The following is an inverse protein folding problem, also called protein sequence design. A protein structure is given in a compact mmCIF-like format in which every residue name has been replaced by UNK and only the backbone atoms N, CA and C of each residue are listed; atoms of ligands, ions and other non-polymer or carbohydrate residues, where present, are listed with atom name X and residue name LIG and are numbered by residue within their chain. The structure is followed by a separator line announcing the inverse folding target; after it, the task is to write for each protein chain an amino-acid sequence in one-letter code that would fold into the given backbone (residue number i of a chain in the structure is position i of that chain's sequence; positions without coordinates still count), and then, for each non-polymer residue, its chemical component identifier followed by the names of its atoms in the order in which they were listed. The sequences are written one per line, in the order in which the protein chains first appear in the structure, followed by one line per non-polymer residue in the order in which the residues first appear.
data_IF_583974019880
#
_entry.id   IF_583974019880
#
_cell.length_a   1.000
_cell.length_b   1.000
_cell.length_c   1.000
_cell.angle_alpha   90.00
_cell.angle_beta   90.00
_cell.angle_gamma   90.00
#
_symmetry.space_group_name_H-M   'P 1'
#
loop_
_entity.id
_entity.type
_entity.pdbx_description
1 polymer ?
#
# COMPACT_ATOMS: atom_id res chain seq x y z
N UNK A 1 -4.10 13.22 12.39
CA UNK A 1 -4.29 12.81 10.94
C UNK A 1 -4.59 10.90 10.85
N UNK A 2 -5.82 10.56 10.59
CA UNK A 2 -6.16 9.00 10.61
C UNK A 2 -5.04 8.49 8.83
N UNK A 3 -4.40 7.71 9.72
CA UNK A 3 -3.25 7.54 7.89
C UNK A 3 -3.20 5.87 7.83
N UNK A 4 -3.69 5.25 6.75
CA UNK A 4 -3.83 4.04 6.30
C UNK A 4 -2.19 3.58 5.50
N UNK A 5 -2.05 2.39 6.28
CA UNK A 5 -0.14 1.66 5.97
C UNK A 5 -0.90 0.37 5.45
N UNK A 6 -0.53 0.34 4.21
CA UNK A 6 -0.54 -0.55 3.27
C UNK A 6 1.00 -1.26 3.26
N UNK A 7 1.51 -2.58 3.92
CA UNK A 7 2.47 -3.33 3.89
C UNK A 7 2.23 -4.85 3.75
N UNK A 8 3.39 -5.41 3.52
CA UNK A 8 4.11 -6.69 3.85
C UNK A 8 4.04 -6.74 5.56
N UNK A 9 3.51 -7.92 5.91
CA UNK A 9 3.87 -8.48 7.19
C UNK A 9 5.23 -8.84 7.77
N UNK A 10 5.82 -8.96 6.89
CA UNK A 10 7.43 -10.11 7.05
C UNK A 10 8.70 -8.81 7.84
N UNK A 11 9.66 -9.56 7.93
CA UNK A 11 10.44 -9.07 8.63
C UNK A 11 11.58 -8.63 7.28
N UNK A 12 11.33 -8.35 6.39
CA UNK A 12 12.40 -8.33 4.70
C UNK A 12 11.98 -6.59 5.23
N UNK A 13 12.68 -5.60 4.13
CA UNK A 13 13.24 -4.20 4.31
C UNK A 13 11.89 -3.92 4.30
N UNK A 14 11.03 -3.95 3.33
CA UNK A 14 9.72 -3.13 3.34
C UNK A 14 8.53 -2.79 3.99
N UNK A 15 8.48 -4.14 4.90
CA UNK A 15 8.30 -4.63 6.03
C UNK A 15 7.65 -3.94 7.35
N UNK A 16 9.54 -3.57 7.74
CA UNK A 16 10.30 -3.27 8.62
C UNK A 16 10.05 -1.61 8.42
N UNK A 17 10.49 -1.01 7.67
CA UNK A 17 10.29 0.25 6.98
C UNK A 17 8.83 1.15 7.55
N UNK A 18 8.18 0.11 6.66
CA UNK A 18 6.60 1.08 7.13
C UNK A 18 6.24 0.32 8.31
N UNK A 19 6.32 -0.28 9.19
CA UNK A 19 6.37 -0.52 10.54
C UNK A 19 7.15 0.55 11.67
N UNK A 20 8.12 1.00 11.18
CA UNK A 20 9.01 1.59 11.90
C UNK A 20 7.85 3.27 11.67
N UNK A 21 8.28 3.47 10.43
CA UNK A 21 7.40 4.51 9.82
C UNK A 21 5.68 4.87 10.50
N UNK A 22 4.92 3.96 10.47
CA UNK A 22 3.98 4.05 11.28
C UNK A 22 3.97 4.24 12.83
N UNK A 23 4.75 3.46 13.55
CA UNK A 23 5.44 3.99 14.92
C UNK A 23 5.37 5.51 14.93
N UNK A 24 6.65 5.92 13.97
CA UNK A 24 7.12 7.35 14.35
C UNK A 24 6.02 8.29 13.77
N UNK A 25 5.20 8.07 13.08
CA UNK A 25 3.88 8.67 12.86
C UNK A 25 3.05 8.41 13.71
N UNK A 26 2.55 7.69 14.69
CA UNK A 26 1.97 7.31 15.83
C UNK A 26 2.36 8.37 17.19
N UNK A 27 3.88 8.37 17.56
CA UNK A 27 4.55 9.05 18.17
C UNK A 27 4.24 10.63 18.42
N UNK A 28 4.06 11.00 16.69
CA UNK A 28 3.75 12.02 16.26
C UNK A 28 2.24 12.63 16.32
N UNK A 29 1.72 12.32 17.36
CA UNK A 29 -0.26 12.52 17.32
C UNK A 29 -1.21 11.80 16.48
N UNK A 30 -0.31 11.42 15.35
CA UNK A 30 -1.32 10.85 13.96
C UNK A 30 -1.65 8.87 14.62
N UNK A 31 -3.07 8.76 13.97
CA UNK A 31 -3.36 7.87 14.37
C UNK A 31 -3.27 7.10 12.78
N UNK A 32 -2.54 5.83 13.51
CA UNK A 32 -2.48 4.97 12.11
C UNK A 32 -2.61 3.64 11.54
N UNK A 33 -3.59 3.29 11.13
CA UNK A 33 -3.87 1.55 10.70
C UNK A 33 -3.14 0.91 9.97
N UNK A 34 -2.34 -0.13 10.41
CA UNK A 34 -2.21 -1.16 9.55
C UNK A 34 -2.76 -2.11 9.31
N UNK A 35 -2.40 -2.28 7.71
CA UNK A 35 -3.84 -3.04 6.75
C UNK A 35 -2.82 -4.53 5.94
N UNK A 36 -2.98 -5.32 6.25
CA UNK A 36 -1.72 -6.42 5.98
C UNK A 36 -2.79 -7.68 5.93
N UNK A 37 -2.00 -9.03 5.38
CA UNK A 37 -3.12 -10.69 5.90
C UNK A 37 -2.53 -10.85 7.27
N UNK A 38 -1.45 -10.71 7.53
CA UNK A 38 -1.22 -11.04 8.98
C UNK A 38 -0.07 -9.77 9.27
N UNK A 39 -0.48 -9.60 11.30
CA UNK A 39 0.04 -8.78 11.98
C UNK A 39 1.56 -8.15 11.17
N UNK A 40 1.75 -6.77 11.22
CA UNK A 40 3.55 -6.33 10.60
C UNK A 40 4.28 -6.72 11.89
N UNK A 41 5.65 -7.00 11.22
CA UNK A 41 6.32 -7.58 12.03
C UNK A 41 7.09 -6.13 12.41
N UNK A 42 7.06 -6.50 14.23
CA UNK A 42 7.48 -5.20 14.89
C UNK A 42 6.25 -4.33 15.38
N UNK A 43 5.67 -4.32 14.83
CA UNK A 43 3.90 -4.11 15.81
C UNK A 43 3.55 -4.54 16.92
N UNK A 44 3.83 -3.32 17.88
CA UNK A 44 3.60 -3.82 19.33
C UNK A 44 2.29 -2.63 19.26
N UNK A 45 1.28 -3.36 19.22
CA UNK A 45 -0.68 -3.04 19.32
C UNK A 45 -0.67 -2.04 20.71
N UNK A 46 0.64 -1.37 21.87
CA UNK A 46 0.16 -1.35 23.39
C UNK A 46 0.12 0.28 23.22
N UNK A 47 0.35 1.57 21.87
CA UNK A 47 -0.26 2.17 21.63
C UNK A 47 -2.16 2.84 21.44
N UNK A 48 -2.33 3.76 22.09
CA UNK A 48 -3.85 4.18 21.61
C UNK A 48 -4.39 4.95 20.00
N UNK A 49 -2.99 4.86 19.45
CA UNK A 49 -3.00 5.18 18.06
C UNK A 49 -2.54 4.47 16.80
N UNK A 50 -2.48 3.46 17.63
CA UNK A 50 -1.93 2.30 16.64
C UNK A 50 -2.70 1.12 16.50
N UNK A 51 -3.55 0.99 15.30
CA UNK A 51 -4.32 -0.03 14.75
C UNK A 51 -3.90 -1.29 13.64
N UNK A 52 -4.14 -2.87 13.75
CA UNK A 52 -4.38 -3.58 13.00
C UNK A 52 -5.39 -4.14 12.34
N UNK A 53 -5.60 -4.27 11.20
CA UNK A 53 -6.90 -4.73 10.27
C UNK A 53 -6.28 -5.43 9.02
N UNK A 54 -6.56 -6.89 9.48
CA UNK A 54 -5.94 -8.26 8.87
C UNK A 54 -7.44 -8.22 7.69
N UNK A 55 -6.61 -8.53 6.39
CA UNK A 55 -7.39 -8.92 5.42
C UNK A 55 -7.50 -10.41 4.85
N UNK A 56 -8.18 -10.72 5.46
CA UNK A 56 -8.67 -12.05 4.77
C UNK A 56 -9.21 -12.31 3.70
N UNK A 57 -8.36 -13.69 2.95
CA UNK A 57 -8.77 -14.11 1.97
C UNK A 57 -9.70 -15.23 1.94
N UNK A 58 -10.88 -15.38 1.49
CA UNK A 58 -11.82 -16.55 1.58
C UNK A 58 -11.07 -17.31 0.08
N UNK A 59 -11.01 -19.09 1.08
CA UNK A 59 -11.03 -19.58 -0.30
C UNK A 59 -11.91 -20.43 -0.78
N UNK A 60 -12.40 -19.91 -2.47
CA UNK A 60 -13.76 -20.32 -3.27
C UNK A 60 -13.03 -21.71 -4.38
N UNK A 61 -13.71 -22.51 -4.06
CA UNK A 61 -13.38 -23.74 -4.91
C UNK A 61 -13.12 -23.64 -6.63
N UNK A 62 -13.76 -22.49 -7.12
CA UNK A 62 -13.52 -22.23 -8.60
C UNK A 62 -12.00 -20.95 -8.48
N UNK A 63 -11.49 -20.65 -7.45
CA UNK A 63 -10.41 -19.48 -7.48
C UNK A 63 -9.27 -20.67 -7.41
N UNK A 64 -8.36 -21.21 -8.51
CA UNK A 64 -7.02 -21.61 -8.80
C UNK A 64 -6.32 -20.83 -7.81
N UNK A 65 -6.41 -19.18 -7.63
CA UNK A 65 -4.95 -18.57 -6.92
C UNK A 65 -6.37 -17.85 -6.10
N UNK A 66 -5.46 -17.66 -5.08
CA UNK A 66 -6.48 -16.71 -3.81
C UNK A 66 -6.38 -15.33 -4.51
N UNK A 67 -7.64 -14.84 -4.37
CA UNK A 67 -7.54 -13.12 -5.08
C UNK A 67 -7.55 -11.97 -3.94
N UNK A 68 -6.08 -12.07 -3.57
CA UNK A 68 -5.58 -11.35 -2.58
C UNK A 68 -5.92 -9.45 -2.92
N UNK A 69 -5.62 -9.13 -3.78
CA UNK A 69 -5.47 -7.82 -4.58
C UNK A 69 -7.64 -7.54 -4.54
N UNK A 70 -7.93 -8.54 -4.49
CA UNK A 70 -9.28 -8.20 -4.64
C UNK A 70 -9.84 -7.98 -2.87
N UNK A 71 -9.41 -8.84 -2.54
CA UNK A 71 -9.73 -8.88 -0.49
C UNK A 71 -9.15 -7.44 -0.09
N UNK A 72 -8.23 -7.17 -0.59
CA UNK A 72 -7.56 -5.51 -0.19
C UNK A 72 -7.71 -4.84 -0.76
N UNK A 73 -8.55 -4.30 -1.88
CA UNK A 73 -8.99 -3.17 -2.10
C UNK A 73 -10.45 -3.21 -1.56
N UNK A 74 -11.30 -4.50 -1.32
CA UNK A 74 -12.85 -4.20 -0.66
C UNK A 74 -12.62 -3.76 0.86
N UNK A 75 -11.26 -4.60 1.48
CA UNK A 75 -11.27 -4.15 3.25
C UNK A 75 -10.62 -2.85 3.23
N UNK A 76 -9.78 -2.04 1.76
CA UNK A 76 -9.16 -0.73 2.02
C UNK A 76 -10.57 0.17 1.39
N UNK A 77 -11.56 0.08 0.58
CA UNK A 77 -13.16 0.44 0.77
C UNK A 77 -13.89 0.32 2.07
N UNK A 78 -13.66 -0.58 2.55
CA UNK A 78 -14.27 -0.70 4.27
C UNK A 78 -13.35 0.12 5.71
N UNK A 79 -12.79 0.02 5.36
CA UNK A 79 -11.91 0.42 6.47
C UNK A 79 -11.14 2.65 6.01
N UNK A 80 -11.14 2.87 5.30
CA UNK A 80 -11.60 4.49 4.60
C UNK A 80 -12.94 4.80 4.82
N UNK A 81 -14.00 4.47 5.03
CA UNK A 81 -15.23 4.87 5.14
C UNK A 81 -15.35 4.63 6.49
N UNK A 82 -15.24 3.60 7.24
CA UNK A 82 -15.68 3.26 8.44
C UNK A 82 -14.60 4.11 8.82
N UNK A 83 -13.55 4.11 9.35
CA UNK A 83 -12.20 4.87 9.92
C UNK A 83 -11.95 6.24 9.99
N UNK A 84 -12.69 6.33 8.06
CA UNK A 84 -12.71 7.93 7.66
C UNK A 84 -11.02 8.28 7.70
N UNK A 85 -10.39 7.53 7.39
CA UNK A 85 -8.92 7.53 6.83
C UNK A 85 -8.76 9.61 5.76
N UNK A 86 -7.69 10.00 6.74
CA UNK A 86 -7.61 11.15 5.40
C UNK A 86 -6.22 10.93 4.75
N UNK A 87 -5.88 9.58 4.56
CA UNK A 87 -4.22 9.48 3.48
C UNK A 87 -4.30 7.47 3.86
N UNK A 88 -3.82 7.42 2.40
CA UNK A 88 -3.75 6.08 2.25
C UNK A 88 -1.66 5.94 1.90
N UNK A 89 -0.88 5.48 2.71
CA UNK A 89 0.48 5.32 2.45
C UNK A 89 1.39 3.40 2.17
N UNK A 90 1.22 3.21 0.67
CA UNK A 90 1.20 1.82 0.90
C UNK A 90 2.92 1.67 0.50
N UNK A 91 3.14 0.25 0.61
CA UNK A 91 4.84 0.36 0.54
C UNK A 91 4.60 -0.94 -0.25
N UNK A 92 5.21 -0.61 -1.81
CA UNK A 92 5.17 -1.24 -2.72
C UNK A 92 4.34 -1.29 -3.70
N UNK A 93 4.79 -1.16 -5.32
CA UNK A 93 4.07 -1.02 -6.39
C UNK A 93 2.82 -1.65 -6.37
N UNK A 94 3.13 -3.11 -6.25
CA UNK A 94 2.09 -4.40 -6.37
C UNK A 94 2.18 -5.57 -4.62
N UNK A 95 1.08 -6.15 -4.33
CA UNK A 95 -0.20 -5.95 -4.69
C UNK A 95 -0.59 -4.48 -3.95
N UNK A 96 -0.05 -3.76 -3.46
CA UNK A 96 -0.37 -2.88 -2.72
C UNK A 96 -0.82 -1.28 -3.39
N UNK A 97 -0.14 -0.88 -4.12
CA UNK A 97 -0.37 0.53 -4.67
C UNK A 97 -1.61 0.16 -5.86
N UNK A 98 -1.41 -0.77 -6.59
CA UNK A 98 -2.86 -1.47 -7.52
C UNK A 98 -4.21 -1.39 -6.59
N UNK A 99 -4.02 -2.38 -5.72
CA UNK A 99 -4.76 -2.31 -4.53
C UNK A 99 -5.40 -0.91 -4.19
N UNK A 100 -4.51 -0.03 -3.71
CA UNK A 100 -5.20 1.22 -3.14
C UNK A 100 -5.58 1.80 -4.48
N UNK A 101 -5.20 2.00 -5.35
CA UNK A 101 -5.79 3.15 -6.65
C UNK A 101 -7.16 2.56 -7.17
N UNK A 102 -7.24 1.04 -7.02
CA UNK A 102 -8.81 0.49 -7.15
C UNK A 102 -9.53 0.94 -6.02
N UNK A 103 -9.19 0.79 -5.25
CA UNK A 103 -9.67 1.24 -4.02
C UNK A 103 -10.51 2.60 -4.25
N UNK A 104 -9.15 4.04 -4.06
CA UNK A 104 -9.84 4.76 -4.19
C UNK A 104 -10.34 5.19 -5.69
N UNK A 105 -10.86 4.60 -6.66
CA UNK A 105 -11.53 4.90 -8.41
C UNK A 105 -13.12 4.38 -7.07
N UNK A 106 -12.96 3.12 -6.66
CA UNK A 106 -13.89 2.89 -5.95
C UNK A 106 -14.74 4.25 -5.26
N UNK A 107 -14.06 4.32 -3.97
CA UNK A 107 -14.11 5.26 -3.07
C UNK A 107 -15.04 6.71 -3.87
N UNK A 108 -14.14 6.84 -4.85
CA UNK A 108 -14.45 8.33 -5.58
C UNK A 108 -15.97 7.87 -6.25
N UNK A 109 -16.79 6.73 -6.73
CA UNK A 109 -18.00 7.04 -6.84
C UNK A 109 -19.02 6.99 -6.03
N UNK A 110 -18.02 7.17 -4.63
CA UNK A 110 -19.19 7.10 -3.63
C UNK A 110 -18.94 8.32 -3.15
N UNK A 111 -18.05 9.24 -3.62
CA UNK A 111 -18.25 10.50 -3.17
C UNK A 111 -16.86 10.93 -2.32
N UNK A 112 -16.03 10.02 -1.73
CA UNK A 112 -15.69 9.91 -1.18
C UNK A 112 -13.96 10.17 -2.12
N UNK A 113 -13.09 11.09 -1.02
CA UNK A 113 -11.97 11.06 -1.78
C UNK A 113 -11.05 11.04 -1.11
N UNK A 114 -9.64 10.46 -1.36
CA UNK A 114 -8.78 9.93 -0.50
C UNK A 114 -7.36 9.80 -1.52
N UNK A 115 -6.42 10.97 -0.61
CA UNK A 115 -4.91 10.57 -1.58
C UNK A 115 -4.02 9.23 -1.05
N UNK A 116 -3.66 9.03 -1.88
CA UNK A 116 -2.73 7.54 -1.95
C UNK A 116 -1.03 8.08 -1.96
N UNK A 117 0.04 7.33 -1.40
CA UNK A 117 1.34 7.98 -1.28
C UNK A 117 1.55 6.54 -1.82
N UNK A 118 2.66 6.44 -2.76
CA UNK A 118 3.27 5.07 -3.05
C UNK A 118 4.86 5.10 -2.21
N UNK A 119 5.66 4.39 -1.60
CA UNK A 119 6.84 4.47 -1.47
C UNK A 119 7.05 2.93 -2.14
N UNK A 120 8.04 2.91 -3.04
CA UNK A 120 9.15 1.99 -3.74
C UNK A 120 10.37 1.61 -2.98
N UNK A 121 10.12 0.26 -3.05
CA UNK A 121 10.74 -0.58 -2.20
C UNK A 121 12.58 -1.30 -3.17
N UNK A 122 12.44 -1.38 -4.03
CA UNK A 122 13.51 -1.58 -4.61
C UNK A 122 13.20 -3.46 -6.04
N UNK A 123 12.78 -4.47 -5.33
CA UNK A 123 12.33 -5.60 -6.16
C UNK A 123 11.15 -5.40 -6.78
N UNK A 124 10.08 -4.22 -6.41
CA UNK A 124 8.75 -4.23 -7.04
C UNK A 124 9.40 -3.54 -8.54
N UNK A 125 10.22 -2.61 -8.35
CA UNK A 125 10.65 -2.59 -9.44
C UNK A 125 11.66 -2.78 -10.48
N UNK A 126 12.61 -3.29 -9.80
CA UNK A 126 14.44 -3.76 -10.26
C UNK A 126 13.54 -5.00 -10.93
N UNK A 127 13.26 -6.25 -10.81
CA UNK A 127 12.73 -7.41 -10.87
C UNK A 127 11.18 -7.87 -11.32
N UNK A 128 10.06 -6.89 -10.10
CA UNK A 128 8.85 -7.61 -10.93
C UNK A 128 8.22 -6.53 -11.64
N UNK A 129 8.77 -5.47 -11.40
CA UNK A 129 8.87 -4.53 -12.54
C UNK A 129 8.70 -4.64 -13.80
N UNK A 130 9.85 -5.09 -14.14
CA UNK A 130 10.52 -5.75 -15.73
C UNK A 130 10.10 -6.76 -16.08
N UNK A 131 9.00 -7.44 -15.50
CA UNK A 131 8.25 -8.50 -16.16
C UNK A 131 7.12 -8.00 -16.47
N UNK A 132 6.95 -8.81 -17.93
CA UNK A 132 5.85 -7.46 -18.83
C UNK A 132 4.48 -7.98 -18.33
N UNK A 133 4.24 -9.34 -17.28
CA UNK A 133 2.60 -9.22 -17.14
C UNK A 133 2.45 -8.40 -15.61
N UNK A 134 3.63 -7.93 -15.50
CA UNK A 134 3.35 -6.69 -14.06
C UNK A 134 3.56 -5.33 -14.50
N UNK A 135 4.41 -5.42 -15.61
CA UNK A 135 4.82 -3.88 -15.61
C UNK A 135 3.95 -3.13 -16.35
N UNK A 136 2.74 -2.96 -16.40
CA UNK A 136 1.92 -2.11 -17.10
C UNK A 136 0.72 -1.87 -15.95
N UNK A 137 0.49 -2.92 -14.70
CA UNK A 137 -0.24 -2.52 -13.12
C UNK A 137 0.79 -1.68 -12.97
N UNK A 138 1.80 -1.45 -12.79
CA UNK A 138 3.00 -1.04 -11.79
C UNK A 138 2.92 0.74 -12.89
N UNK A 139 3.27 0.52 -13.44
CA UNK A 139 3.56 1.82 -14.02
C UNK A 139 2.18 2.62 -14.17
N UNK A 140 0.85 1.80 -14.48
CA UNK A 140 -0.59 2.73 -14.20
C UNK A 140 -0.22 2.67 -12.22
N UNK A 141 -0.41 2.00 -11.68
CA UNK A 141 -0.45 2.81 -10.06
C UNK A 141 0.71 3.85 -9.66
N UNK A 142 1.80 3.58 -10.16
CA UNK A 142 2.78 4.88 -9.98
C UNK A 142 2.40 5.98 -10.20
N UNK A 143 1.19 6.23 -11.98
CA UNK A 143 0.93 7.22 -12.02
C UNK A 143 0.19 8.13 -11.52
N UNK A 144 -1.17 6.75 -11.12
CA UNK A 144 -1.92 7.29 -10.26
C UNK A 144 -1.63 7.50 -9.38
N UNK A 145 -0.60 7.35 -8.03
CA UNK A 145 -0.37 7.82 -6.96
C UNK A 145 -0.54 8.99 -6.90
N UNK A 146 -1.13 9.86 -6.03
CA UNK A 146 -1.04 11.25 -5.60
C UNK A 146 0.36 11.92 -5.23
N UNK A 147 1.32 10.78 -4.48
CA UNK A 147 2.73 10.94 -4.42
C UNK A 147 3.56 9.65 -4.73
N UNK A 148 4.88 9.81 -5.03
CA UNK A 148 5.47 8.68 -5.18
C UNK A 148 7.14 9.31 -4.18
N UNK A 149 7.31 7.78 -3.70
CA UNK A 149 8.85 7.96 -2.69
C UNK A 149 9.52 7.00 -3.46
N UNK A 150 10.61 7.04 -3.27
CA UNK A 150 11.66 6.03 -3.54
C UNK A 150 12.56 5.43 -2.12
N UNK A 151 13.00 4.50 -1.61
CA UNK A 151 13.98 4.49 -0.78
C UNK A 151 15.44 4.54 -0.93
N UNK A 152 15.71 5.06 -2.17
CA UNK A 152 16.85 5.85 -2.69
C UNK A 152 16.73 6.50 -3.54
N UNK A 153 17.95 7.10 -3.97
CA UNK A 153 18.63 7.83 -5.37
C UNK A 153 17.95 7.10 -6.10
N UNK A 154 19.50 5.94 -6.36
CA UNK A 154 19.39 5.06 -7.49
C UNK A 154 17.90 4.37 -7.89
N UNK A 155 17.16 3.87 -7.04
CA UNK A 155 15.93 3.24 -7.36
C UNK A 155 15.10 4.94 -7.59
N UNK A 156 14.85 5.49 -7.29
CA UNK A 156 14.16 6.85 -8.16
C UNK A 156 14.83 6.92 -9.11
N UNK A 157 16.05 6.46 -9.91
CA UNK A 157 16.73 6.74 -11.10
C UNK A 157 16.30 5.59 -12.24
N UNK A 158 16.21 4.69 -11.30
CA UNK A 158 15.59 3.38 -11.92
C UNK A 158 14.37 2.84 -12.32
N UNK A 159 13.95 3.95 -11.50
CA UNK A 159 12.45 3.84 -11.38
C UNK A 159 11.76 4.72 -12.69
N UNK A 160 12.65 5.88 -12.88
CA UNK A 160 12.22 6.75 -14.51
C UNK A 160 13.18 6.03 -15.76
N UNK A 161 13.92 5.07 -15.52
CA UNK A 161 14.12 4.40 -16.90
C UNK A 161 13.51 3.57 -17.16
N UNK A 162 12.73 2.90 -16.10
CA UNK A 162 12.10 1.63 -16.85
C UNK A 162 11.11 1.56 -16.51
N UNK A 163 10.17 2.57 -15.93
CA UNK A 163 8.61 3.19 -16.30
C UNK A 163 8.70 4.72 -16.94
N UNK A 164 7.50 5.23 -18.09
CA UNK A 164 7.29 6.46 -17.87
C UNK A 164 6.21 6.61 -17.17
N UNK A 165 7.02 7.74 -16.22
CA UNK A 165 6.44 8.09 -15.17
C UNK A 165 6.34 10.25 -15.48
N UNK A 166 4.74 10.02 -15.66
CA UNK A 166 4.17 11.27 -15.54
C UNK A 166 4.20 12.35 -14.86
N UNK A 167 5.71 13.52 -14.67
CA UNK A 167 5.65 14.15 -13.50
C UNK A 167 5.40 14.15 -12.08
N UNK A 168 6.21 13.43 -11.80
CA UNK A 168 5.85 12.99 -9.99
C UNK A 168 7.09 13.13 -9.37
#
# INVERSE_FOLDING_TARGET
MKIGILCYPTFGGSGVVATELGKSLSEKGNIVHFISYAQPARLNLISDNLFYHEVSVKNYPLFDFPPYETSLTSKLVEIVKFEKLDLIHVHYAIPHASAAILAKEILKTMGVHIPVITTLHGTDITLVGKDPSCKPVINHSINLSDKVSAVSKSLKDDTKKIFDIKNK
#
